data_IF_031048194441
#
_entry.id   IF_031048194441
#
_cell.length_a   1.000
_cell.length_b   1.000
_cell.length_c   1.000
_cell.angle_alpha   90.00
_cell.angle_beta   90.00
_cell.angle_gamma   90.00
#
_symmetry.space_group_name_H-M   'P 1'
#
loop_
_entity.id
_entity.type
_entity.pdbx_description
1 polymer ?
#
# COMPACT_ATOMS: atom_id res chain seq x y z
N UNK A 1 15.00 13.50 -5.35
CA UNK A 1 13.61 12.88 -5.09
C UNK A 1 13.06 12.89 -3.68
N UNK A 2 12.05 13.11 -3.14
CA UNK A 2 11.64 13.08 -1.70
C UNK A 2 11.82 11.83 -1.33
N UNK A 3 12.24 11.16 -0.06
CA UNK A 3 12.35 10.22 0.56
C UNK A 3 10.59 9.59 0.32
N UNK A 4 10.02 10.32 0.33
CA UNK A 4 8.34 9.98 0.46
C UNK A 4 8.38 9.43 -0.87
N UNK A 5 8.15 10.01 -1.78
CA UNK A 5 7.77 9.48 -3.44
C UNK A 5 8.74 8.54 -3.50
N UNK A 6 9.87 7.95 -3.14
CA UNK A 6 10.79 6.87 -3.19
C UNK A 6 10.18 5.85 -2.83
N UNK A 7 9.30 5.35 -1.58
CA UNK A 7 8.25 5.03 -0.77
C UNK A 7 7.35 4.57 -1.39
N UNK A 8 7.07 5.79 -1.84
CA UNK A 8 5.14 5.28 -2.14
C UNK A 8 5.60 4.85 -3.80
N UNK A 9 6.71 5.54 -4.52
CA UNK A 9 6.81 4.32 -5.79
C UNK A 9 7.59 3.07 -5.43
N UNK A 10 8.10 2.53 -4.37
CA UNK A 10 8.41 1.22 -4.74
C UNK A 10 7.33 0.63 -3.75
N UNK A 11 6.48 1.47 -3.56
CA UNK A 11 4.97 0.15 -3.07
C UNK A 11 3.85 -0.13 -3.56
N UNK A 12 3.86 0.71 -4.77
CA UNK A 12 3.02 0.48 -6.43
C UNK A 12 3.80 -0.63 -6.99
N UNK A 13 5.07 -0.20 -6.78
CA UNK A 13 5.85 -1.59 -8.07
C UNK A 13 6.12 -2.96 -6.86
N UNK A 14 5.88 -3.10 -5.75
CA UNK A 14 5.93 -4.02 -5.19
C UNK A 14 4.58 -4.63 -5.11
N UNK A 15 3.70 -4.31 -5.34
CA UNK A 15 2.10 -4.43 -5.43
C UNK A 15 1.81 -5.31 -6.82
N UNK A 16 2.25 -4.16 -8.25
CA UNK A 16 1.96 -4.50 -9.18
C UNK A 16 2.71 -5.52 -9.61
N UNK A 17 4.14 -6.07 -9.24
CA UNK A 17 4.72 -7.28 -9.06
C UNK A 17 4.41 -8.73 -8.54
N UNK A 18 3.39 -8.50 -7.33
CA UNK A 18 2.87 -9.31 -6.92
C UNK A 18 1.34 -9.17 -7.36
N UNK A 19 1.38 -9.10 -8.52
CA UNK A 19 0.11 -9.13 -9.54
C UNK A 19 -1.34 -8.76 -8.78
N UNK A 20 -1.19 -7.62 -8.09
CA UNK A 20 -2.14 -6.83 -7.90
C UNK A 20 -2.39 -5.54 -8.45
N UNK A 21 -3.69 -5.67 -8.89
CA UNK A 21 -4.73 -4.05 -9.61
C UNK A 21 -4.96 -3.56 -8.31
N UNK A 22 -4.29 -1.80 -8.87
CA UNK A 22 -4.37 -1.03 -7.94
C UNK A 22 -5.58 -0.45 -8.49
N UNK A 23 -6.60 0.09 -8.36
CA UNK A 23 -7.96 0.81 -8.62
C UNK A 23 -7.72 1.67 -7.98
N UNK A 24 -7.55 2.07 -7.25
CA UNK A 24 -7.48 3.96 -6.77
C UNK A 24 -5.89 4.18 -5.92
N UNK A 25 -5.77 5.21 -6.48
CA UNK A 25 -4.46 5.75 -5.81
C UNK A 25 -4.94 7.42 -5.16
N UNK A 26 -4.54 7.68 -4.28
CA UNK A 26 -4.67 8.93 -3.32
C UNK A 26 -3.74 8.99 -2.67
N UNK A 27 -2.94 10.70 -2.68
CA UNK A 27 -2.61 11.32 -1.52
C UNK A 27 -3.57 11.23 -0.21
N UNK A 28 -3.03 11.51 1.08
CA UNK A 28 -4.10 11.86 2.27
C UNK A 28 -2.87 12.46 3.04
N UNK A 29 -3.75 13.07 4.16
CA UNK A 29 -3.10 13.82 4.75
C UNK A 29 -1.70 14.02 5.48
N UNK A 30 -1.23 12.57 5.57
CA UNK A 30 -0.02 12.30 5.85
C UNK A 30 0.79 10.75 5.03
N UNK A 31 0.27 10.79 3.85
CA UNK A 31 0.24 9.46 3.63
C UNK A 31 0.07 9.51 1.83
N UNK A 32 -0.13 7.93 1.55
CA UNK A 32 -0.21 7.94 0.24
C UNK A 32 -1.34 6.43 0.72
N UNK A 33 -2.45 6.45 -0.16
CA UNK A 33 -3.68 5.28 -0.09
C UNK A 33 -3.84 4.24 -1.48
N UNK A 34 -3.73 3.06 -1.86
CA UNK A 34 -3.87 2.39 -2.53
C UNK A 34 -5.08 1.85 -2.38
N UNK A 35 -6.33 1.51 -3.08
CA UNK A 35 -7.00 0.45 -2.89
C UNK A 35 -6.77 -0.61 -4.23
N UNK A 36 -6.64 -1.79 -3.68
CA UNK A 36 -6.74 -3.04 -4.99
C UNK A 36 -8.36 -3.27 -5.33
N UNK A 37 -8.31 -4.19 -5.93
CA UNK A 37 -9.22 -4.74 -6.91
C UNK A 37 -10.48 -5.27 -6.13
N UNK A 38 -9.31 -5.97 -5.14
CA UNK A 38 -10.24 -6.90 -4.07
C UNK A 38 -10.83 -6.41 -2.86
N UNK A 39 -10.42 -4.98 -2.91
CA UNK A 39 -11.24 -4.60 -1.41
C UNK A 39 -10.20 -3.75 -0.94
N UNK A 40 -9.18 -4.20 -0.71
CA UNK A 40 -7.85 -4.04 0.23
C UNK A 40 -7.48 -2.56 -0.05
N UNK A 41 -7.52 -1.84 2.02
CA UNK A 41 -6.82 -0.45 0.83
C UNK A 41 -5.89 -0.91 2.03
N UNK A 42 -4.65 -0.19 1.34
CA UNK A 42 -3.45 -0.09 1.96
C UNK A 42 -2.84 1.46 1.98
N UNK A 43 -2.92 2.05 3.35
CA UNK A 43 -2.34 3.09 3.80
C UNK A 43 -0.94 2.97 3.69
N UNK A 44 -0.22 4.04 3.40
CA UNK A 44 1.39 4.24 3.42
C UNK A 44 1.75 5.25 4.18
N UNK A 45 2.51 6.10 5.04
CA UNK A 45 2.33 6.94 5.79
C UNK A 45 3.76 7.49 5.60
N UNK A 46 4.07 8.54 5.66
CA UNK A 46 5.51 9.36 5.82
C UNK A 46 6.60 9.32 6.71
N UNK A 47 5.71 8.53 7.57
CA UNK A 47 6.57 7.74 8.53
C UNK A 47 7.21 6.47 8.32
N UNK A 48 7.28 6.30 7.13
CA UNK A 48 7.04 5.10 6.59
C UNK A 48 6.31 3.92 7.17
N UNK A 49 5.49 4.45 8.17
CA UNK A 49 4.39 3.22 8.68
C UNK A 49 3.51 2.80 7.35
N UNK A 50 3.01 1.19 7.47
CA UNK A 50 2.06 0.68 6.50
C UNK A 50 1.09 0.26 7.24
N UNK A 51 -0.16 0.35 6.66
CA UNK A 51 -1.19 -0.05 7.21
C UNK A 51 -2.23 -1.11 6.27
N UNK A 52 -3.00 -2.20 6.86
CA UNK A 52 -3.76 -2.69 5.58
C UNK A 52 -5.12 -2.97 6.57
N UNK A 53 -6.03 -2.39 5.75
CA UNK A 53 -7.61 -2.39 6.12
C UNK A 53 -8.38 -2.72 5.01
N UNK A 54 -10.34 -3.02 5.23
CA UNK A 54 -10.73 -3.22 4.43
C UNK A 54 -10.93 -4.89 4.44
N UNK A 55 -11.19 -5.30 2.84
CA UNK A 55 -11.23 -6.88 2.76
C UNK A 55 -10.07 -7.31 2.75
N UNK A 56 -9.96 -8.53 3.87
CA UNK A 56 -8.61 -9.18 4.86
C UNK A 56 -8.55 -9.56 3.72
N UNK A 57 -7.07 -9.12 3.06
CA UNK A 57 -6.06 -9.73 2.20
C UNK A 57 -4.87 -10.60 3.15
N UNK A 58 -4.69 -11.51 3.09
CA UNK A 58 -3.89 -12.09 3.77
C UNK A 58 -2.41 -12.19 3.37
N UNK A 59 -2.34 -12.19 1.61
CA UNK A 59 -1.23 -12.03 1.23
C UNK A 59 -0.79 -10.69 0.99
N UNK A 60 -1.22 -9.81 1.00
CA UNK A 60 -0.85 -8.25 1.38
C UNK A 60 -0.51 -8.17 2.59
N UNK A 61 -0.74 -8.83 3.50
CA UNK A 61 -0.06 -8.33 4.81
C UNK A 61 1.28 -8.65 4.64
N UNK A 62 1.50 -9.96 4.20
CA UNK A 62 2.53 -10.99 4.06
C UNK A 62 3.66 -10.24 3.25
N UNK A 63 3.23 -9.59 2.48
CA UNK A 63 3.95 -8.64 1.31
C UNK A 63 4.65 -7.45 2.31
N UNK A 64 4.02 -7.28 2.80
CA UNK A 64 4.68 -5.94 3.95
C UNK A 64 5.24 -6.69 5.45
N UNK A 65 5.23 -7.97 5.46
CA UNK A 65 5.52 -8.34 7.17
C UNK A 65 4.59 -8.16 8.09
N UNK A 66 3.52 -7.45 8.13
CA UNK A 66 2.59 -7.38 9.15
C UNK A 66 1.78 -8.58 9.79
N UNK A 67 1.76 -8.58 10.85
CA UNK A 67 1.24 -10.11 11.37
C UNK A 67 -0.34 -9.63 11.37
N UNK A 68 -1.00 -10.80 10.98
CA UNK A 68 -2.78 -11.35 11.01
C UNK A 68 -2.89 -10.58 12.29
#
# INVERSE_FOLDING_TARGET
MDEFEILKTAIKARLEDNGYLITIEKAIDHGHQYRLSTGTIINAFNSGKITIQGTADRDANRLFGLKN
#
